data_IF_486679660239
#
_entry.id   IF_486679660239
#
_cell.length_a   1.000
_cell.length_b   1.000
_cell.length_c   1.000
_cell.angle_alpha   90.00
_cell.angle_beta   90.00
_cell.angle_gamma   90.00
#
_symmetry.space_group_name_H-M   'P 1'
#
loop_
_entity.id
_entity.type
_entity.pdbx_description
1 polymer ?
#
# COMPACT_ATOMS: atom_id res chain seq x y z
N UNK A 1 -30.71 -6.05 5.93
CA UNK A 1 -29.65 -5.06 6.77
C UNK A 1 -28.19 -5.08 6.03
N UNK A 2 -28.31 -3.97 5.36
CA UNK A 2 -27.20 -3.85 4.96
C UNK A 2 -26.12 -3.40 5.70
N UNK A 3 -24.91 -4.28 6.11
CA UNK A 3 -23.47 -3.73 6.78
C UNK A 3 -23.22 -2.40 6.11
N UNK A 4 -23.12 -1.92 6.71
CA UNK A 4 -22.53 -0.21 6.36
C UNK A 4 -21.12 -0.59 7.13
N UNK A 5 -20.37 -0.45 6.14
CA UNK A 5 -18.85 -0.84 6.27
C UNK A 5 -18.38 0.75 6.62
N UNK A 6 -18.51 0.71 7.75
CA UNK A 6 -18.15 1.98 9.25
C UNK A 6 -16.03 1.60 8.75
N UNK A 7 -15.64 2.45 7.69
CA UNK A 7 -14.40 2.90 8.25
C UNK A 7 -13.92 2.91 9.11
N UNK A 8 -12.98 1.91 9.78
CA UNK A 8 -12.29 1.72 10.66
C UNK A 8 -10.98 2.86 11.67
N UNK A 9 -10.97 3.25 10.09
CA UNK A 9 -9.93 4.08 10.17
C UNK A 9 -9.98 5.48 10.41
N UNK A 10 -9.30 5.31 12.25
CA UNK A 10 -9.36 6.70 12.98
C UNK A 10 -8.73 7.93 12.75
N UNK A 11 -8.83 8.95 11.72
CA UNK A 11 -8.22 10.29 11.72
C UNK A 11 -6.66 10.06 10.57
N UNK A 12 -6.64 9.15 10.24
CA UNK A 12 -5.51 9.02 8.92
C UNK A 12 -6.28 8.63 7.66
N UNK A 13 -5.69 9.25 6.56
CA UNK A 13 -5.59 8.75 5.70
C UNK A 13 -4.82 7.35 5.07
N UNK A 14 -5.80 6.83 3.99
CA UNK A 14 -5.09 5.72 3.36
C UNK A 14 -3.74 5.87 2.91
N UNK A 15 -3.45 7.00 2.43
CA UNK A 15 -2.16 7.25 1.86
C UNK A 15 -1.66 8.63 2.98
N UNK A 16 -0.48 8.50 3.83
CA UNK A 16 -0.20 9.14 4.70
C UNK A 16 0.45 10.44 3.43
N UNK A 17 0.16 11.87 4.30
CA UNK A 17 0.46 12.97 3.35
C UNK A 17 2.44 13.12 3.55
N UNK A 18 2.91 12.16 4.84
CA UNK A 18 4.35 12.18 4.93
C UNK A 18 5.15 10.38 4.79
N UNK A 19 5.10 10.59 3.57
CA UNK A 19 5.52 8.42 2.96
C UNK A 19 6.55 8.36 3.53
N UNK A 20 7.33 9.61 3.71
CA UNK A 20 8.96 8.85 4.16
C UNK A 20 8.91 8.75 5.68
N UNK A 21 8.01 8.94 6.39
CA UNK A 21 7.48 8.60 7.84
C UNK A 21 7.41 7.09 8.12
N UNK A 22 6.57 6.18 7.07
CA UNK A 22 6.54 5.04 6.53
C UNK A 22 7.11 4.19 5.91
N UNK A 23 7.56 4.60 4.94
CA UNK A 23 8.95 3.60 3.56
C UNK A 23 10.01 4.03 3.98
N UNK A 24 10.90 2.94 4.00
CA UNK A 24 12.27 3.16 3.72
C UNK A 24 12.82 4.02 2.32
N UNK A 25 14.02 3.99 2.40
CA UNK A 25 14.83 4.62 0.83
C UNK A 25 14.41 4.21 0.14
N UNK A 26 14.51 2.38 -0.07
CA UNK A 26 14.66 1.55 -1.24
C UNK A 26 13.38 1.61 -1.85
N UNK A 27 12.13 1.88 -1.04
CA UNK A 27 11.01 1.62 -1.06
C UNK A 27 10.68 2.97 -1.94
N UNK A 28 11.04 4.00 -1.24
CA UNK A 28 10.70 5.32 -1.98
C UNK A 28 11.54 5.67 -3.57
N UNK A 29 12.19 4.89 -3.24
CA UNK A 29 13.32 4.71 -4.93
C UNK A 29 12.89 4.16 -5.97
N UNK A 30 11.95 2.31 -5.52
CA UNK A 30 11.30 1.88 -6.23
C UNK A 30 9.61 2.56 -6.25
N UNK A 31 8.82 3.31 -5.35
CA UNK A 31 7.83 3.51 -5.50
C UNK A 31 8.00 5.17 -7.07
N UNK A 32 8.31 5.73 -6.53
CA UNK A 32 8.66 6.62 -7.68
C UNK A 32 8.90 6.00 -9.02
N UNK A 33 10.15 5.31 -9.22
CA UNK A 33 10.30 4.45 -10.34
C UNK A 33 9.09 3.37 -11.00
N UNK A 34 8.35 3.19 -10.38
CA UNK A 34 7.43 2.37 -10.83
C UNK A 34 5.88 2.94 -11.24
N UNK A 35 5.84 4.76 -10.47
CA UNK A 35 4.95 5.38 -11.17
C UNK A 35 4.97 5.32 -12.42
N UNK A 36 6.28 5.73 -12.89
CA UNK A 36 6.24 6.02 -14.32
C UNK A 36 5.59 4.83 -15.21
N UNK A 37 5.20 3.42 -14.50
CA UNK A 37 5.17 2.17 -15.17
C UNK A 37 3.46 2.07 -14.55
N UNK A 38 2.82 2.18 -14.21
CA UNK A 38 1.18 2.54 -14.07
C UNK A 38 1.01 2.28 -12.62
N UNK A 39 1.86 2.02 -11.80
CA UNK A 39 1.64 1.84 -10.54
C UNK A 39 1.38 2.73 -9.96
N UNK A 40 0.27 2.66 -8.49
CA UNK A 40 0.46 3.95 -7.45
C UNK A 40 0.45 3.22 -6.23
N UNK A 41 0.52 3.99 -5.73
CA UNK A 41 0.59 3.78 -3.74
C UNK A 41 -1.22 3.70 -3.41
N UNK A 42 -1.68 2.64 -3.33
CA UNK A 42 -3.16 2.43 -2.34
C UNK A 42 -3.32 2.77 -1.07
N UNK A 43 -2.84 1.60 -0.40
CA UNK A 43 -2.94 2.25 0.85
C UNK A 43 -1.75 1.75 1.35
N UNK A 44 -1.19 1.81 2.80
CA UNK A 44 0.01 1.44 3.61
C UNK A 44 -0.81 1.11 4.68
N UNK A 45 -0.52 -0.54 4.92
CA UNK A 45 -0.79 -1.27 5.97
C UNK A 45 -0.45 -0.88 7.09
N UNK A 46 -1.02 -0.44 8.11
CA UNK A 46 0.09 -0.46 9.70
C UNK A 46 -0.76 -1.36 10.62
N UNK A 47 -0.03 -2.86 10.89
CA UNK A 47 -1.05 -3.84 12.28
C UNK A 47 -0.12 -3.19 13.20
N UNK A 48 -0.63 -3.44 14.40
CA UNK A 48 0.06 -3.11 15.37
C UNK A 48 1.44 -4.38 15.67
N UNK A 49 2.23 -3.21 16.34
CA UNK A 49 3.76 -4.06 16.25
C UNK A 49 4.53 -4.64 15.16
N UNK A 50 4.12 -4.61 13.90
CA UNK A 50 5.07 -4.70 12.72
C UNK A 50 5.24 -3.56 11.55
N UNK A 51 6.13 -3.96 10.72
CA UNK A 51 6.50 -2.59 9.83
C UNK A 51 5.29 -2.18 9.17
N UNK A 52 5.35 -1.16 7.99
CA UNK A 52 3.90 -0.42 7.37
C UNK A 52 4.32 -1.61 6.03
N UNK A 53 3.40 -1.94 5.56
CA UNK A 53 3.47 -2.72 4.67
C UNK A 53 2.54 -1.71 3.19
N UNK A 54 3.68 -1.44 2.74
CA UNK A 54 2.65 -0.24 1.44
C UNK A 54 2.52 -1.12 0.12
N UNK A 55 0.98 -0.94 -0.20
CA UNK A 55 0.34 -1.99 -0.97
C UNK A 55 -0.33 -0.44 -2.16
N UNK A 56 0.45 -1.23 -3.23
CA UNK A 56 0.73 -0.79 -4.98
C UNK A 56 -0.73 -1.21 -5.94
N UNK A 57 -1.31 -0.49 -6.52
CA UNK A 57 -2.18 -1.04 -7.43
C UNK A 57 -1.83 -0.48 -8.85
N UNK A 58 -1.51 -1.28 -9.38
CA UNK A 58 -1.64 -0.66 -11.22
C UNK A 58 -2.93 -0.33 -11.96
N UNK A 59 -2.76 0.53 -12.23
CA UNK A 59 -4.13 1.52 -12.57
C UNK A 59 -5.04 0.98 -14.01
N UNK A 60 -4.40 0.24 -14.66
CA UNK A 60 -5.10 -0.13 -15.70
C UNK A 60 -5.57 -1.18 -15.49
N UNK A 61 -4.59 -2.69 -14.81
CA UNK A 61 -5.15 -3.92 -15.03
C UNK A 61 -5.83 -4.35 -13.27
N UNK A 62 -6.00 -3.53 -12.86
CA UNK A 62 -6.55 -3.52 -11.20
C UNK A 62 -5.66 -4.86 -10.30
N UNK A 63 -4.68 -4.86 -10.84
CA UNK A 63 -3.77 -5.90 -10.23
C UNK A 63 -2.91 -4.76 -8.63
N UNK A 64 -2.31 -6.11 -7.50
CA UNK A 64 -1.74 -5.33 -6.51
C UNK A 64 -0.85 -6.02 -6.33
N UNK A 65 -0.01 -4.86 -5.63
CA UNK A 65 1.22 -5.52 -5.16
C UNK A 65 1.98 -5.18 -3.59
N UNK A 66 2.66 -5.76 -3.04
CA UNK A 66 3.43 -5.39 -2.05
C UNK A 66 4.69 -4.54 -2.52
N UNK A 67 5.26 -3.98 -1.17
CA UNK A 67 6.23 -3.01 -2.11
C UNK A 67 6.90 -3.93 -0.65
N UNK A 68 8.11 -4.47 -0.83
CA UNK A 68 8.82 -5.10 -0.07
C UNK A 68 9.77 -4.03 0.97
N UNK A 69 9.95 -4.77 1.64
CA UNK A 69 11.78 -3.53 2.10
C UNK A 69 12.80 -3.51 1.72
N UNK A 70 13.12 -4.34 0.98
CA UNK A 70 14.46 -4.33 -0.20
C UNK A 70 13.92 -3.53 -1.35
N UNK A 71 12.49 -3.18 -2.10
CA UNK A 71 12.05 -2.61 -2.61
C UNK A 71 11.78 -3.18 -4.13
N UNK A 72 11.76 -4.29 -3.52
CA UNK A 72 11.19 -5.52 -4.40
C UNK A 72 9.60 -5.75 -4.75
N UNK A 73 8.77 -5.69 -5.54
CA UNK A 73 7.35 -5.32 -6.15
C UNK A 73 7.08 -7.05 -6.11
N UNK A 74 6.36 -7.47 -4.96
CA UNK A 74 5.69 -8.76 -4.79
C UNK A 74 4.36 -8.83 -5.22
N UNK A 75 3.64 -9.48 -6.36
CA UNK A 75 2.63 -9.17 -6.70
C UNK A 75 2.08 -10.78 -6.81
N UNK A 76 2.79 -11.77 -5.67
CA UNK A 76 1.98 -12.97 -5.72
C UNK A 76 1.42 -12.96 -4.23
N UNK A 77 1.25 -11.85 -4.47
CA UNK A 77 0.05 -11.42 -2.60
C UNK A 77 -1.03 -12.10 -2.83
N UNK A 78 -1.71 -12.77 -1.78
CA UNK A 78 -3.16 -13.09 -1.67
C UNK A 78 -3.32 -12.23 -0.36
N UNK A 79 -3.34 -10.79 -0.33
CA UNK A 79 -3.98 -10.11 0.07
C UNK A 79 -5.23 -10.04 0.12
N UNK A 80 -5.45 -10.82 1.44
CA UNK A 80 -6.77 -11.07 1.88
C UNK A 80 -7.68 -9.71 2.20
N UNK A 81 -8.33 -9.19 0.99
CA UNK A 81 -8.56 -8.13 1.00
C UNK A 81 -9.95 -8.32 1.58
N UNK A 82 -10.62 -8.10 2.91
CA UNK A 82 -11.48 -8.21 3.37
C UNK A 82 -12.53 -6.81 3.30
N UNK A 83 -13.30 -6.54 2.43
CA UNK A 83 -14.17 -5.61 1.99
C UNK A 83 -14.57 -5.98 3.20
#
# INVERSE_FOLDING_TARGET
MQASQRERRIGVDSVPDNLESYLNPSQISTLHKVEHFGWALKYVRRPLFMEPVPILVHQDMGTYAVLEMDGSLNRNVDVALRF
#
